data_IF_881551893392
#
_entry.id   IF_881551893392
#
_cell.length_a   1.000
_cell.length_b   1.000
_cell.length_c   1.000
_cell.angle_alpha   90.00
_cell.angle_beta   90.00
_cell.angle_gamma   90.00
#
_symmetry.space_group_name_H-M   'P 1'
#
loop_
_entity.id
_entity.type
_entity.pdbx_description
1 polymer ?
#
# COMPACT_ATOMS: atom_id res chain seq x y z
N UNK A 1 19.05 6.38 4.42
CA UNK A 1 18.90 5.08 5.11
C UNK A 1 17.62 5.19 5.69
N UNK A 2 17.66 6.04 6.76
CA UNK A 2 16.22 5.70 7.70
C UNK A 2 15.09 6.53 7.29
N UNK A 3 15.60 7.84 5.87
CA UNK A 3 13.97 8.02 5.64
C UNK A 3 13.60 7.69 4.62
N UNK A 4 14.36 6.72 3.61
CA UNK A 4 14.01 5.91 2.53
C UNK A 4 12.95 4.62 3.30
N UNK A 5 13.59 3.87 4.61
CA UNK A 5 13.04 2.62 5.25
C UNK A 5 11.63 3.48 5.52
N UNK A 6 11.32 4.87 6.11
CA UNK A 6 10.26 5.22 6.80
C UNK A 6 8.98 5.50 4.98
N UNK A 7 9.29 6.38 4.62
CA UNK A 7 8.51 6.06 2.92
C UNK A 7 8.36 4.79 2.40
N UNK A 8 9.04 3.64 2.66
CA UNK A 8 8.47 2.61 2.18
C UNK A 8 7.28 1.91 3.10
N UNK A 9 8.01 2.43 4.27
CA UNK A 9 6.96 1.77 5.66
C UNK A 9 4.94 2.44 5.64
N UNK A 10 5.36 4.11 5.08
CA UNK A 10 4.15 4.30 5.52
C UNK A 10 3.20 4.75 4.53
N UNK A 11 2.18 5.15 4.22
CA UNK A 11 1.68 5.11 2.84
C UNK A 11 1.74 6.61 2.62
N UNK A 12 1.33 7.97 3.79
CA UNK A 12 1.50 9.08 3.61
C UNK A 12 2.21 9.25 4.87
N UNK A 13 2.90 10.73 5.17
CA UNK A 13 4.22 11.34 6.13
C UNK A 13 3.07 12.16 6.04
N UNK A 14 1.96 13.03 7.40
CA UNK A 14 2.01 14.38 6.97
C UNK A 14 2.97 15.00 8.06
N UNK A 15 2.83 15.96 7.57
CA UNK A 15 3.91 17.34 8.13
C UNK A 15 3.55 17.70 9.13
N UNK A 16 2.09 17.72 9.62
CA UNK A 16 1.53 18.09 10.79
C UNK A 16 1.93 17.42 12.00
N UNK A 17 1.74 15.96 11.90
CA UNK A 17 2.09 14.32 12.89
C UNK A 17 3.47 14.58 13.26
N UNK A 18 3.93 14.74 11.94
CA UNK A 18 5.80 15.25 12.35
C UNK A 18 6.77 15.63 11.17
N UNK A 19 6.89 17.32 11.26
CA UNK A 19 7.25 18.02 10.69
C UNK A 19 8.85 18.27 10.34
N UNK A 20 9.62 17.20 11.43
CA UNK A 20 11.39 17.37 11.07
C UNK A 20 11.39 16.21 10.47
N UNK A 21 10.59 15.11 10.13
CA UNK A 21 10.64 13.65 9.60
C UNK A 21 10.39 14.30 8.13
N UNK A 22 9.51 15.42 7.68
CA UNK A 22 8.76 16.02 6.67
C UNK A 22 9.66 16.57 5.77
N UNK A 23 10.30 17.64 6.33
CA UNK A 23 11.82 18.36 6.12
C UNK A 23 13.09 17.04 6.03
N UNK A 24 13.38 16.27 6.44
CA UNK A 24 14.23 15.72 6.27
C UNK A 24 14.17 14.66 5.15
N UNK A 25 12.99 13.76 4.73
CA UNK A 25 12.68 13.14 3.68
C UNK A 25 13.03 14.19 2.58
N UNK A 26 12.44 15.54 2.25
CA UNK A 26 12.15 15.96 1.16
C UNK A 26 14.42 16.66 1.20
N UNK A 27 14.79 16.91 2.16
CA UNK A 27 16.18 17.17 2.25
C UNK A 27 17.02 16.11 1.27
N UNK A 28 16.78 14.83 1.97
CA UNK A 28 17.25 13.74 1.67
C UNK A 28 16.98 12.76 0.22
N UNK A 29 16.01 13.40 -0.10
CA UNK A 29 15.10 12.49 -1.35
C UNK A 29 16.06 12.49 -2.51
N UNK A 30 17.26 13.21 -2.86
CA UNK A 30 17.93 13.16 -4.06
C UNK A 30 18.82 11.92 -3.34
N UNK A 31 19.52 11.36 -2.27
CA UNK A 31 20.19 10.35 -1.97
C UNK A 31 19.92 9.17 -2.47
N UNK A 32 18.55 8.66 -2.47
CA UNK A 32 17.57 7.80 -2.81
C UNK A 32 16.51 7.84 -4.37
N UNK A 33 16.38 9.12 -4.82
CA UNK A 33 16.06 9.31 -5.71
C UNK A 33 15.95 8.01 -6.85
N UNK A 34 17.09 7.67 -7.17
CA UNK A 34 17.48 7.23 -8.53
C UNK A 34 17.02 5.36 -8.18
N UNK A 35 17.21 4.71 -6.94
CA UNK A 35 16.90 4.26 -6.43
C UNK A 35 15.02 3.69 -6.72
N UNK A 36 14.50 4.84 -6.24
CA UNK A 36 12.85 4.98 -6.49
C UNK A 36 12.49 4.64 -7.27
N UNK A 37 13.05 6.25 -8.50
CA UNK A 37 12.21 6.53 -9.68
C UNK A 37 13.08 5.21 -10.24
N UNK A 38 14.27 5.09 -10.88
CA UNK A 38 14.79 3.97 -11.86
C UNK A 38 14.85 2.97 -11.74
N UNK A 39 14.38 2.37 -10.41
CA UNK A 39 14.98 1.08 -10.10
C UNK A 39 13.44 0.39 -9.67
N UNK A 40 12.78 1.16 -8.75
CA UNK A 40 11.50 0.87 -8.40
C UNK A 40 10.10 1.71 -9.31
N UNK A 41 10.69 2.65 -10.00
CA UNK A 41 9.39 3.46 -10.66
C UNK A 41 8.74 3.89 -9.80
N UNK A 42 8.56 4.49 -8.82
CA UNK A 42 8.24 5.15 -8.15
C UNK A 42 7.75 6.28 -8.06
N UNK A 43 6.96 7.64 -7.78
CA UNK A 43 6.87 8.83 -8.21
C UNK A 43 6.46 9.37 -6.50
N UNK A 44 7.29 9.82 -6.16
CA UNK A 44 7.37 10.81 -4.66
C UNK A 44 6.58 12.19 -5.11
N UNK A 45 5.48 12.21 -4.52
CA UNK A 45 4.23 13.39 -4.12
C UNK A 45 5.06 14.42 -3.37
N UNK A 46 5.64 15.31 -3.19
CA UNK A 46 5.68 15.94 -1.72
C UNK A 46 4.33 17.89 -2.26
N UNK A 47 3.37 17.79 -0.87
CA UNK A 47 2.84 18.33 -0.90
C UNK A 47 2.90 19.54 0.12
N UNK A 48 2.52 20.44 0.26
CA UNK A 48 2.76 21.29 1.81
C UNK A 48 2.43 21.11 2.74
N UNK A 49 1.65 19.96 2.74
CA UNK A 49 1.23 19.17 3.87
C UNK A 49 1.71 17.85 4.39
N UNK A 50 2.04 16.85 3.31
CA UNK A 50 1.90 16.11 3.40
C UNK A 50 3.61 14.83 2.48
N UNK A 51 4.10 14.02 3.01
CA UNK A 51 4.93 13.53 1.26
C UNK A 51 4.41 11.95 1.50
N UNK A 52 3.62 11.59 -0.36
CA UNK A 52 3.93 10.16 -0.32
C UNK A 52 4.13 9.70 -1.09
N UNK A 53 4.44 8.67 -1.10
CA UNK A 53 5.73 7.19 -2.29
C UNK A 53 4.24 6.60 -2.79
N UNK A 54 4.20 6.83 -3.83
CA UNK A 54 3.29 5.96 -4.86
C UNK A 54 3.94 4.70 -4.92
N UNK A 55 3.55 3.41 -4.37
CA UNK A 55 4.11 2.08 -4.20
C UNK A 55 2.77 1.41 -4.95
N UNK A 56 3.49 0.85 -6.15
CA UNK A 56 2.71 -0.40 -6.80
C UNK A 56 3.49 -1.69 -6.44
N UNK A 57 2.13 -2.79 -6.26
CA UNK A 57 3.19 -4.06 -6.62
C UNK A 57 3.63 -4.58 -7.64
N UNK A 58 4.85 -5.04 -7.57
CA UNK A 58 5.35 -5.83 -9.56
C UNK A 58 4.08 -7.13 -9.49
N UNK A 59 3.52 -7.63 -8.62
CA UNK A 59 2.54 -8.55 -8.46
C UNK A 59 1.51 -8.54 -7.76
N UNK A 60 0.02 -8.50 -7.94
CA UNK A 60 -0.70 -8.16 -6.59
C UNK A 60 -0.95 -9.42 -5.95
N UNK A 61 -0.74 -9.60 -5.10
CA UNK A 61 -1.18 -10.92 -4.23
C UNK A 61 -2.43 -10.54 -3.06
N UNK A 62 -3.06 -11.50 -2.74
CA UNK A 62 -4.10 -11.82 -2.53
C UNK A 62 -4.06 -10.59 -0.70
N UNK A 63 -3.36 -10.87 -0.06
CA UNK A 63 -3.12 -10.29 1.43
C UNK A 63 -1.91 -8.73 1.07
N UNK A 64 -2.34 -8.01 -0.03
CA UNK A 64 -1.95 -6.61 -0.19
C UNK A 64 -2.65 -6.25 0.01
N UNK A 65 -3.91 -6.08 0.36
CA UNK A 65 -5.38 -5.79 0.91
C UNK A 65 -5.04 -4.29 1.43
N UNK A 66 -5.93 -3.69 2.04
CA UNK A 66 -5.99 -2.53 3.30
C UNK A 66 -6.37 -3.50 3.91
N UNK A 67 -5.25 -3.60 5.26
CA UNK A 67 -5.64 -3.77 6.92
C UNK A 67 -6.53 -3.55 7.16
N UNK A 68 -6.87 -4.88 8.04
CA UNK A 68 -8.61 -4.98 8.25
C UNK A 68 -9.72 -4.96 7.25
N UNK A 69 -9.46 -4.59 6.48
CA UNK A 69 -10.80 -4.88 5.25
C UNK A 69 -10.74 -6.76 4.93
N UNK A 70 -11.98 -6.67 5.32
CA UNK A 70 -12.40 -8.18 5.24
C UNK A 70 -13.63 -8.68 4.23
N UNK A 71 -14.22 -7.43 3.58
CA UNK A 71 -15.36 -7.42 2.71
C UNK A 71 -15.41 -6.54 2.41
N UNK A 72 -15.52 -7.12 0.20
CA UNK A 72 -15.57 -5.79 -0.36
C UNK A 72 -16.66 -4.99 -0.52
N UNK A 73 -17.62 -4.92 0.59
CA UNK A 73 -18.18 -3.62 0.86
C UNK A 73 -17.76 -2.36 1.12
N UNK A 74 -16.30 -3.12 2.08
CA UNK A 74 -15.56 -1.62 2.92
C UNK A 74 -14.73 -0.83 1.81
N UNK A 75 -13.91 -1.84 0.73
CA UNK A 75 -13.63 -1.51 -0.24
C UNK A 75 -14.30 -0.78 -0.93
N UNK A 76 -15.67 -0.59 -1.54
CA UNK A 76 -17.00 0.47 -2.10
C UNK A 76 -17.24 1.29 -1.42
N UNK A 77 -17.34 1.37 -0.35
CA UNK A 77 -17.83 2.43 1.29
C UNK A 77 -16.22 3.46 0.78
N UNK A 78 -15.12 3.00 1.09
CA UNK A 78 -14.06 3.65 0.77
C UNK A 78 -14.29 4.50 -0.24
N UNK A 79 -13.94 3.99 -1.28
CA UNK A 79 -14.38 4.82 -3.13
C UNK A 79 -15.55 5.85 -2.89
N UNK A 80 -16.36 5.10 -2.20
CA UNK A 80 -17.67 6.15 -2.04
C UNK A 80 -17.84 7.66 -1.09
N UNK A 81 -16.42 7.45 0.04
CA UNK A 81 -16.29 8.27 1.12
C UNK A 81 -15.33 9.18 0.10
N UNK A 82 -14.18 8.32 -0.93
CA UNK A 82 -13.42 9.33 -1.66
C UNK A 82 -14.03 10.22 -2.24
N UNK A 83 -15.02 9.75 -3.44
CA UNK A 83 -16.05 10.07 -3.94
C UNK A 83 -16.58 11.35 -3.33
N UNK A 84 -17.25 11.33 -2.31
CA UNK A 84 -17.82 12.53 -1.42
C UNK A 84 -16.75 13.47 -1.27
N UNK A 85 -15.50 13.35 -0.69
CA UNK A 85 -14.79 14.37 -0.27
C UNK A 85 -14.07 15.10 -1.51
N UNK A 86 -14.31 14.49 -2.77
CA UNK A 86 -13.81 15.24 -3.93
C UNK A 86 -14.86 16.64 -4.37
N UNK A 87 -15.93 16.83 -3.44
CA UNK A 87 -16.73 17.65 -3.69
C UNK A 87 -16.46 18.33 -2.09
N UNK A 88 -15.80 18.44 -1.53
CA UNK A 88 -15.53 19.50 -0.32
C UNK A 88 -13.84 19.93 -0.45
N UNK A 89 -14.45 20.95 0.00
CA UNK A 89 -13.04 22.07 0.32
C UNK A 89 -12.33 21.75 1.68
N UNK A 90 -10.86 22.13 0.82
CA UNK A 90 -10.28 21.69 2.38
C UNK A 90 -10.79 22.67 3.37
N UNK A 91 -10.56 22.34 4.94
CA UNK A 91 -11.50 22.87 6.19
C UNK A 91 -13.06 22.69 6.25
N UNK A 92 -13.54 22.29 5.25
CA UNK A 92 -15.27 22.11 4.78
C UNK A 92 -15.69 21.06 5.95
N UNK A 93 -16.36 21.41 6.75
CA UNK A 93 -17.37 19.98 7.15
C UNK A 93 -18.46 19.53 7.33
N UNK A 94 -18.45 18.40 7.72
CA UNK A 94 -19.63 17.88 7.07
C UNK A 94 -19.97 16.37 8.80
N UNK A 95 -21.58 16.00 8.47
CA UNK A 95 -21.69 15.29 9.75
C UNK A 95 -21.91 13.88 9.26
N UNK A 96 -21.42 12.71 9.92
CA UNK A 96 -21.51 11.00 9.34
C UNK A 96 -22.82 11.09 9.14
N UNK A 97 -23.93 11.52 9.13
CA UNK A 97 -25.39 11.16 8.23
C UNK A 97 -25.49 11.88 6.75
N UNK A 98 -24.76 12.61 6.72
CA UNK A 98 -24.27 12.59 5.47
C UNK A 98 -23.75 12.08 4.33
N UNK A 99 -22.23 11.45 5.23
CA UNK A 99 -21.71 10.03 4.68
C UNK A 99 -22.85 9.14 4.16
N UNK A 100 -23.54 8.18 5.29
CA UNK A 100 -24.24 7.25 5.21
C UNK A 100 -25.63 7.92 3.78
N UNK A 101 -25.73 8.80 3.80
CA UNK A 101 -26.69 9.09 3.14
C UNK A 101 -26.71 9.26 1.49
N UNK A 102 -25.34 10.03 1.16
CA UNK A 102 -24.23 9.88 -0.11
C UNK A 102 -24.10 8.25 -0.66
N UNK A 103 -23.44 7.44 0.45
CA UNK A 103 -23.55 5.80 0.24
C UNK A 103 -24.34 5.28 -0.33
N UNK A 104 -25.75 5.37 0.58
CA UNK A 104 -27.18 4.94 0.42
C UNK A 104 -27.76 5.34 -1.28
N UNK A 105 -27.07 6.31 -1.79
CA UNK A 105 -27.50 7.35 -3.23
C UNK A 105 -26.84 6.29 -4.25
N UNK A 106 -25.55 6.11 -3.98
CA UNK A 106 -24.61 5.56 -5.02
C UNK A 106 -23.89 4.22 -4.38
N UNK A 107 -24.58 3.65 -3.81
CA UNK A 107 -23.95 2.30 -4.02
C UNK A 107 -24.91 1.47 -5.13
N UNK A 108 -24.58 0.73 -6.10
CA UNK A 108 -25.04 0.52 -6.96
C UNK A 108 -25.63 -1.14 -7.08
N UNK A 109 -24.81 -1.91 -6.20
CA UNK A 109 -25.36 -3.44 -6.26
C UNK A 109 -26.42 -3.63 -5.16
N UNK A 110 -26.48 -2.78 -3.59
CA UNK A 110 -27.42 -3.15 -2.95
C UNK A 110 -27.91 -1.83 -2.34
N UNK A 111 -29.22 -2.04 -1.94
CA UNK A 111 -29.72 -0.56 -0.92
C UNK A 111 -29.09 -1.09 0.55
N UNK A 112 -28.51 -0.24 0.92
CA UNK A 112 -27.93 -0.23 2.23
C UNK A 112 -28.71 -0.13 3.13
N UNK A 113 -28.66 -0.77 4.29
CA UNK A 113 -29.85 -0.92 5.43
C UNK A 113 -28.64 -0.79 6.76
N UNK A 114 -29.25 0.44 6.97
CA UNK A 114 -27.94 1.35 8.40
C UNK A 114 -28.56 0.44 9.81
N UNK A 115 -29.47 -0.30 9.78
CA UNK A 115 -30.08 -0.88 10.55
C UNK A 115 -29.10 -2.19 10.79
N UNK A 116 -28.75 -2.77 10.06
CA UNK A 116 -27.54 -3.90 10.29
C UNK A 116 -26.22 -3.35 10.47
N UNK A 117 -26.33 -3.76 12.01
CA UNK A 117 -24.53 -4.05 12.59
C UNK A 117 -23.81 -4.42 11.69
N UNK A 118 -23.64 -5.02 11.04
CA UNK A 118 -22.50 -5.14 9.42
C UNK A 118 -22.46 -4.29 8.91
N UNK A 119 -23.16 -3.48 7.90
CA UNK A 119 -22.97 -2.17 7.48
C UNK A 119 -22.01 -1.35 8.43
N UNK A 120 -23.19 -0.72 9.29
CA UNK A 120 -21.94 0.19 10.34
C UNK A 120 -20.89 0.01 10.88
N UNK A 121 -20.46 -1.37 11.13
CA UNK A 121 -18.97 -1.92 11.25
C UNK A 121 -18.15 -1.63 10.03
N UNK A 122 -18.97 -2.30 8.76
CA UNK A 122 -17.66 -1.75 7.79
C UNK A 122 -17.39 -0.52 7.38
N UNK A 123 -18.74 0.30 7.61
CA UNK A 123 -18.07 2.13 7.74
C UNK A 123 -17.17 2.31 8.50
N UNK A 124 -17.51 2.24 10.02
CA UNK A 124 -16.36 2.88 10.81
C UNK A 124 -14.90 2.10 10.23
N UNK A 125 -14.69 1.14 9.96
CA UNK A 125 -13.70 0.74 9.85
C UNK A 125 -13.36 1.71 8.26
N UNK A 126 -13.69 1.68 7.84
CA UNK A 126 -13.48 2.84 6.17
C UNK A 126 -12.94 4.43 6.75
N UNK A 127 -13.94 4.71 7.96
CA UNK A 127 -13.80 6.03 8.36
C UNK A 127 -12.55 5.91 9.39
N UNK A 128 -12.26 4.95 10.07
CA UNK A 128 -11.10 4.80 11.09
C UNK A 128 -9.80 4.90 9.98
N UNK A 129 -9.51 3.92 8.89
CA UNK A 129 -9.06 4.00 7.95
C UNK A 129 -8.69 5.90 7.25
N UNK A 130 -9.70 6.27 7.09
CA UNK A 130 -9.76 7.74 6.33
C UNK A 130 -8.95 8.59 7.95
N UNK A 131 -9.76 8.23 8.89
CA UNK A 131 -8.73 9.19 9.93
C UNK A 131 -7.73 8.91 9.86
N UNK A 132 -6.81 7.87 10.12
CA UNK A 132 -5.23 6.91 10.20
C UNK A 132 -4.71 8.03 8.55
N UNK A 133 -5.06 7.46 7.69
CA UNK A 133 -4.68 8.39 6.38
C UNK A 133 -4.44 10.04 6.23
N UNK A 134 -5.07 10.62 7.52
CA UNK A 134 -5.32 11.88 7.17
C UNK A 134 -6.28 12.72 6.63
N UNK A 135 -7.09 11.92 5.73
CA UNK A 135 -8.05 12.53 4.50
C UNK A 135 -9.64 13.37 5.15
N UNK A 136 -9.63 13.02 6.73
CA UNK A 136 -10.27 13.74 7.09
C UNK A 136 -9.97 13.78 8.55
N UNK A 137 -10.44 14.83 9.33
CA UNK A 137 -10.40 15.11 10.50
C UNK A 137 -11.73 15.08 11.69
N UNK A 138 -11.83 14.37 12.84
CA UNK A 138 -12.94 14.26 13.40
C UNK A 138 -12.73 15.20 14.52
N UNK A 139 -14.01 16.17 14.63
CA UNK A 139 -13.88 17.05 15.48
C UNK A 139 -14.80 17.27 16.22
N UNK A 140 -15.79 16.89 16.54
CA UNK A 140 -17.12 16.50 17.62
C UNK A 140 -17.52 14.95 17.49
N UNK A 141 -17.66 14.33 18.48
CA UNK A 141 -17.97 13.01 18.65
C UNK A 141 -17.17 12.22 18.69
N UNK A 142 -18.43 10.46 18.40
CA UNK A 142 -17.07 9.06 19.00
C UNK A 142 -17.94 8.56 17.39
N UNK A 143 -17.39 8.09 16.50
CA UNK A 143 -17.55 7.22 15.41
C UNK A 143 -17.84 5.85 16.08
N UNK A 144 -17.51 5.03 17.15
CA UNK A 144 -17.58 3.89 17.38
C UNK A 144 -19.01 3.74 18.09
N UNK A 145 -19.86 5.20 18.24
CA UNK A 145 -21.17 5.12 19.05
C UNK A 145 -21.97 4.75 17.65
N UNK A 146 -21.27 5.11 16.20
CA UNK A 146 -22.38 4.64 15.28
C UNK A 146 -22.36 3.02 15.21
N UNK A 147 -21.50 2.23 15.93
CA UNK A 147 -21.78 0.63 15.75
C UNK A 147 -23.03 0.27 16.25
N UNK A 148 -23.25 1.02 17.58
CA UNK A 148 -24.32 0.46 18.16
C UNK A 148 -25.51 1.25 18.46
N UNK A 149 -25.77 2.40 17.23
CA UNK A 149 -26.63 3.55 17.06
C UNK A 149 -26.18 3.90 16.09
N UNK A 150 -27.01 3.48 15.03
CA UNK A 150 -27.50 4.57 13.75
C UNK A 150 -27.83 5.83 13.44
N UNK A 151 -28.21 6.45 14.92
CA UNK A 151 -28.37 7.83 14.99
C UNK A 151 -27.14 8.59 15.77
N UNK A 152 -25.90 8.17 15.75
CA UNK A 152 -25.20 8.92 15.91
C UNK A 152 -24.35 9.57 14.91
N UNK A 153 -24.34 10.56 15.30
CA UNK A 153 -24.15 12.07 14.62
C UNK A 153 -22.60 12.09 14.88
N UNK A 154 -21.88 12.54 13.96
CA UNK A 154 -20.19 13.08 14.15
C UNK A 154 -19.80 13.73 13.08
N UNK A 155 -19.42 14.86 13.73
CA UNK A 155 -18.82 15.85 13.05
C UNK A 155 -17.45 15.84 12.19
N UNK A 156 -16.93 15.63 11.63
CA UNK A 156 -15.67 15.35 10.80
C UNK A 156 -15.83 16.83 9.80
N UNK A 157 -14.21 16.89 9.34
CA UNK A 157 -13.72 17.89 8.37
C UNK A 157 -12.57 17.68 7.16
N UNK A 158 -12.71 18.01 6.06
CA UNK A 158 -12.31 17.79 5.18
C UNK A 158 -10.67 18.29 5.19
N UNK A 159 -9.58 17.39 5.07
CA UNK A 159 -8.43 17.95 4.75
C UNK A 159 -7.84 18.30 3.33
N UNK A 160 -8.88 17.66 2.11
CA UNK A 160 -8.27 17.82 0.97
C UNK A 160 -7.49 16.98 0.60
N UNK A 161 -7.11 16.14 1.49
CA UNK A 161 -5.46 15.34 1.08
C UNK A 161 -6.58 13.90 0.22
N UNK A 162 -7.76 13.67 0.37
CA UNK A 162 -8.15 12.62 -0.34
C UNK A 162 -8.07 12.66 -1.59
N UNK A 163 -7.79 13.35 -2.40
CA UNK A 163 -7.37 14.11 -3.88
C UNK A 163 -6.43 12.98 -4.40
N UNK A 164 -5.53 12.72 -3.12
CA UNK A 164 -4.30 12.24 -3.37
C UNK A 164 -3.96 10.80 -3.19
N UNK A 165 -5.51 10.06 -2.62
CA UNK A 165 -5.35 8.66 -1.94
C UNK A 165 -5.12 7.88 -3.41
N UNK A 166 -6.10 8.74 -4.57
CA UNK A 166 -6.42 7.71 -5.89
C UNK A 166 -4.41 7.96 -6.24
N UNK A 167 -4.00 7.16 -7.07
CA UNK A 167 -2.98 7.17 -7.95
C UNK A 167 -3.41 7.53 -8.98
N UNK A 168 -2.61 8.33 -9.39
CA UNK A 168 -2.79 9.21 -11.48
C UNK A 168 -2.65 7.57 -12.50
N UNK A 169 -3.41 7.19 -13.26
CA UNK A 169 -3.74 6.58 -14.35
C UNK A 169 -3.41 6.95 -15.48
N UNK A 170 -1.71 6.55 -15.82
CA UNK A 170 -1.62 7.03 -17.37
C UNK A 170 -2.58 6.81 -18.55
N UNK A 171 -3.62 6.19 -18.15
CA UNK A 171 -4.59 5.79 -19.39
C UNK A 171 -5.88 5.90 -18.74
N UNK A 172 -7.20 6.57 -19.25
CA UNK A 172 -8.35 5.88 -18.74
C UNK A 172 -8.78 5.00 -18.28
N UNK A 173 -9.06 4.67 -17.37
CA UNK A 173 -9.64 3.40 -16.45
C UNK A 173 -10.75 3.18 -17.04
N UNK A 174 -11.75 3.86 -17.60
CA UNK A 174 -13.23 3.69 -17.94
C UNK A 174 -12.78 2.54 -18.82
N UNK A 175 -11.66 2.95 -20.10
CA UNK A 175 -11.76 1.44 -20.98
C UNK A 175 -11.54 -0.14 -20.58
N UNK A 176 -11.07 0.01 -19.41
CA UNK A 176 -10.91 -1.57 -18.96
C UNK A 176 -12.03 -2.04 -18.56
N UNK A 177 -12.14 -3.40 -19.19
CA UNK A 177 -13.48 -4.20 -19.13
C UNK A 177 -13.24 -5.27 -17.76
N UNK A 178 -11.56 -5.86 -17.45
CA UNK A 178 -11.16 -6.65 -16.40
C UNK A 178 -10.45 -5.98 -15.86
N UNK A 179 -10.26 -6.45 -14.80
CA UNK A 179 -8.58 -6.77 -13.55
C UNK A 179 -7.40 -7.10 -14.34
N UNK A 180 -7.45 -7.92 -15.33
CA UNK A 180 -6.29 -8.41 -15.84
C UNK A 180 -5.74 -6.93 -16.71
N UNK A 181 -6.41 -6.56 -17.27
CA UNK A 181 -6.52 -5.40 -17.79
C UNK A 181 -6.06 -3.91 -17.35
N UNK A 182 -6.92 -3.51 -16.47
CA UNK A 182 -6.16 -2.61 -15.05
C UNK A 182 -4.92 -3.15 -14.59
N UNK A 183 -4.51 -4.42 -14.67
CA UNK A 183 -3.57 -4.44 -14.22
C UNK A 183 -2.72 -4.10 -15.04
N UNK A 184 -2.70 -4.99 -16.71
CA UNK A 184 -1.41 -4.65 -17.62
C UNK A 184 -1.77 -3.37 -18.35
N UNK A 185 -2.77 -2.69 -18.22
CA UNK A 185 -2.81 -1.18 -18.29
C UNK A 185 -1.30 -0.19 -18.00
N UNK A 186 -1.64 -0.77 -16.40
CA UNK A 186 0.14 -0.03 -15.21
C UNK A 186 1.18 -0.38 -16.18
N UNK A 187 1.59 -1.35 -16.87
CA UNK A 187 2.60 -1.47 -17.60
C UNK A 187 2.68 -1.23 -18.87
N UNK A 188 1.74 -0.65 -19.37
CA UNK A 188 1.25 -0.36 -21.35
C UNK A 188 1.96 1.20 -21.35
N UNK A 189 1.29 1.88 -20.08
CA UNK A 189 1.80 3.35 -20.55
C UNK A 189 3.24 3.66 -20.96
N UNK A 190 4.11 3.06 -21.16
CA UNK A 190 5.61 3.43 -21.59
C UNK A 190 6.05 2.10 -22.53
N UNK A 191 5.64 1.89 -23.66
CA UNK A 191 5.63 1.36 -25.21
C UNK A 191 6.98 1.94 -25.63
N UNK A 192 8.01 2.68 -24.99
CA UNK A 192 9.39 3.16 -25.29
C UNK A 192 10.23 1.84 -24.82
N UNK A 193 9.95 1.60 -23.57
CA UNK A 193 11.40 0.37 -23.13
C UNK A 193 10.63 -1.05 -22.00
N UNK A 194 10.11 -2.18 -22.72
CA UNK A 194 10.42 -3.09 -22.42
C UNK A 194 11.10 -3.74 -21.17
N UNK A 195 12.40 -2.85 -21.42
CA UNK A 195 13.47 -3.23 -20.51
C UNK A 195 13.35 -2.99 -19.11
N UNK A 196 13.02 -1.57 -19.24
CA UNK A 196 12.61 -0.72 -17.66
C UNK A 196 11.33 -1.31 -16.63
N UNK A 197 10.11 -1.42 -17.96
CA UNK A 197 8.84 -2.23 -16.84
C UNK A 197 9.51 -3.29 -16.16
N UNK A 198 10.66 -4.07 -17.11
CA UNK A 198 10.30 -5.89 -16.34
C UNK A 198 11.57 -5.46 -15.36
N UNK A 199 12.62 -4.63 -15.08
CA UNK A 199 13.31 -3.96 -14.18
C UNK A 199 12.66 -4.05 -13.20
N UNK A 200 11.78 -2.58 -13.33
CA UNK A 200 10.60 -2.31 -11.67
C UNK A 200 9.91 -3.06 -11.65
N UNK A 201 9.38 -4.33 -11.88
CA UNK A 201 8.88 -5.11 -12.33
C UNK A 201 9.32 -6.27 -10.82
N UNK A 202 10.48 -6.61 -11.16
CA UNK A 202 11.20 -7.11 -10.22
C UNK A 202 11.96 -6.71 -9.30
N UNK A 203 12.05 -5.48 -9.43
CA UNK A 203 12.60 -4.78 -8.10
C UNK A 203 11.76 -4.91 -6.80
N UNK A 204 10.21 -4.30 -7.38
CA UNK A 204 9.20 -4.34 -6.66
C UNK A 204 8.99 -5.59 -5.92
N UNK A 205 8.72 -6.34 -6.85
CA UNK A 205 8.97 -7.77 -6.13
C UNK A 205 9.62 -8.09 -5.45
N UNK A 206 10.63 -8.77 -5.41
CA UNK A 206 12.03 -8.63 -4.50
C UNK A 206 11.54 -7.67 -3.25
N UNK A 207 11.08 -6.11 -3.37
CA UNK A 207 10.89 -5.02 -2.13
C UNK A 207 9.94 -5.90 -1.12
N UNK A 208 8.96 -5.66 -1.77
CA UNK A 208 7.14 -5.81 -1.37
C UNK A 208 6.81 -7.23 -0.84
N UNK A 209 7.58 -8.08 -1.66
CA UNK A 209 7.08 -9.72 -1.39
C UNK A 209 8.38 -10.38 -1.04
N UNK A 210 7.68 -11.00 0.14
CA UNK A 210 9.18 -11.86 1.53
C UNK A 210 9.90 -13.11 0.79
N UNK A 211 9.37 -13.67 -0.12
CA UNK A 211 9.65 -14.62 -1.64
C UNK A 211 9.35 -14.42 -3.00
N UNK A 212 10.39 -14.15 -3.85
CA UNK A 212 9.95 -14.45 -5.26
C UNK A 212 10.62 -15.34 -5.60
N UNK A 213 9.23 -16.62 -6.03
CA UNK A 213 9.41 -17.99 -6.37
C UNK A 213 9.88 -17.98 -8.01
N UNK A 214 10.29 -19.22 -8.63
CA UNK A 214 10.46 -19.16 -9.63
C UNK A 214 9.06 -20.03 -10.35
N UNK A 215 8.52 -19.27 -11.34
CA UNK A 215 7.38 -20.00 -11.81
C UNK A 215 6.95 -20.64 -13.29
N UNK A 216 8.05 -21.45 -12.93
CA UNK A 216 8.39 -22.19 -13.75
C UNK A 216 9.87 -22.67 -14.89
N UNK A 217 9.68 -23.06 -16.21
CA UNK A 217 10.85 -22.98 -17.14
C UNK A 217 10.89 -21.26 -18.09
N UNK A 218 9.43 -20.77 -18.07
CA UNK A 218 10.00 -19.12 -18.95
C UNK A 218 9.17 -18.24 -17.85
N UNK A 219 10.26 -18.31 -17.05
CA UNK A 219 10.23 -16.89 -16.25
C UNK A 219 11.40 -15.88 -16.29
N UNK A 220 10.24 -15.16 -16.86
CA UNK A 220 11.84 -14.30 -17.64
C UNK A 220 11.95 -12.94 -16.41
N UNK A 221 11.19 -13.06 -15.09
CA UNK A 221 11.64 -12.17 -14.25
C UNK A 221 12.33 -12.69 -13.38
N UNK A 222 12.45 -13.97 -13.11
CA UNK A 222 13.43 -14.63 -12.21
C UNK A 222 14.71 -14.95 -13.10
N UNK A 223 14.67 -15.01 -14.45
CA UNK A 223 16.18 -14.92 -15.48
C UNK A 223 16.84 -13.96 -15.18
N UNK A 224 15.75 -12.16 -14.83
CA UNK A 224 16.24 -11.50 -14.65
C UNK A 224 16.78 -11.48 -13.38
N UNK A 225 16.26 -11.56 -12.78
CA UNK A 225 17.13 -11.70 -11.15
C UNK A 225 18.16 -12.53 -10.76
N UNK A 226 18.02 -13.56 -11.97
CA UNK A 226 19.99 -14.51 -12.47
C UNK A 226 21.00 -13.59 -13.07
N UNK A 227 20.56 -13.40 -14.11
CA UNK A 227 21.50 -12.54 -15.10
C UNK A 227 21.93 -11.23 -14.32
N UNK A 228 20.92 -10.14 -13.87
CA UNK A 228 21.48 -9.08 -12.78
C UNK A 228 21.52 -9.31 -11.55
N UNK A 229 22.03 -10.20 -10.58
CA UNK A 229 22.13 -10.46 -9.50
C UNK A 229 23.05 -9.45 -8.93
N UNK A 230 24.24 -9.49 -9.38
CA UNK A 230 25.13 -8.69 -8.52
C UNK A 230 24.56 -7.31 -8.86
N UNK A 231 24.01 -6.78 -9.71
CA UNK A 231 23.47 -4.90 -9.91
C UNK A 231 22.26 -4.82 -8.79
N UNK A 232 21.39 -6.21 -8.75
CA UNK A 232 20.59 -5.63 -8.14
C UNK A 232 20.94 -5.69 -6.46
N UNK A 233 21.40 -6.73 -6.28
CA UNK A 233 22.80 -7.07 -4.69
C UNK A 233 22.95 -5.46 -4.31
N UNK A 234 23.83 -5.13 -4.98
CA UNK A 234 24.47 -3.94 -4.80
C UNK A 234 23.46 -2.48 -4.68
N UNK A 235 22.31 -2.95 -5.72
CA UNK A 235 21.56 -1.43 -5.14
C UNK A 235 20.48 -1.44 -3.92
N UNK A 236 20.20 -2.60 -3.90
CA UNK A 236 19.41 -3.21 -2.39
C UNK A 236 20.18 -2.56 -0.77
N UNK A 237 21.94 -2.94 -0.96
CA UNK A 237 22.92 -3.27 -0.26
C UNK A 237 22.86 -1.29 0.14
N UNK A 238 23.11 -0.72 -1.09
CA UNK A 238 23.73 0.69 -0.95
C UNK A 238 22.30 1.52 -0.48
N UNK A 239 20.93 1.30 -0.65
CA UNK A 239 19.74 2.12 -0.41
C UNK A 239 19.19 1.74 0.95
N UNK A 240 19.12 0.54 1.07
CA UNK A 240 18.53 -0.14 2.55
C UNK A 240 19.17 -1.27 3.42
N UNK A 241 20.82 -1.66 3.06
CA UNK A 241 21.64 -2.17 3.81
C UNK A 241 21.20 -3.89 3.49
N UNK A 242 19.88 -4.16 2.78
CA UNK A 242 20.00 -5.71 2.10
C UNK A 242 20.63 -6.46 1.44
N UNK A 243 20.29 -7.64 1.49
CA UNK A 243 20.65 -8.58 0.86
C UNK A 243 20.00 -9.38 -0.31
N UNK A 244 20.23 -9.64 -1.12
CA UNK A 244 19.60 -10.88 -2.19
C UNK A 244 20.36 -11.76 -2.15
N UNK A 245 19.74 -13.18 -1.69
CA UNK A 245 19.57 -14.31 -1.89
C UNK A 245 18.98 -14.78 -2.89
N UNK A 246 20.16 -15.39 -3.73
CA UNK A 246 18.59 -15.89 -5.08
C UNK A 246 19.69 -18.13 -5.04
N UNK A 247 18.64 -18.70 -4.78
CA UNK A 247 18.39 -20.14 -4.79
C UNK A 247 18.17 -20.46 -6.25
N UNK A 248 17.92 -21.99 -6.25
CA UNK A 248 17.04 -22.90 -7.54
C UNK A 248 15.79 -22.56 -7.85
N UNK A 249 14.79 -22.19 -6.55
CA UNK A 249 13.62 -22.23 -6.45
C UNK A 249 13.18 -20.89 -6.41
N UNK A 250 13.70 -20.23 -5.72
CA UNK A 250 13.13 -18.53 -5.48
C UNK A 250 14.50 -17.59 -5.48
N UNK A 251 13.73 -16.46 -4.69
CA UNK A 251 15.15 -15.46 -4.19
C UNK A 251 14.29 -14.51 -3.59
N UNK A 252 14.88 -13.93 -2.32
CA UNK A 252 14.16 -13.36 -1.26
C UNK A 252 15.20 -12.31 -0.54
N UNK A 253 14.66 -11.10 -0.31
CA UNK A 253 15.76 -9.45 0.07
C UNK A 253 15.72 -10.43 1.28
N UNK A 254 17.51 -10.25 2.52
CA UNK A 254 17.07 -10.86 3.54
C UNK A 254 17.82 -8.96 3.98
N UNK A 255 16.79 -8.65 5.29
CA UNK A 255 16.78 -7.37 6.15
C UNK A 255 18.06 -7.30 7.01
N UNK A 256 19.04 -6.43 7.09
CA UNK A 256 19.84 -6.41 7.92
C UNK A 256 19.53 -5.91 9.25
N UNK A 257 20.45 -6.43 10.40
CA UNK A 257 19.84 -6.02 11.65
C UNK A 257 19.43 -4.36 12.11
N UNK A 258 20.23 -3.44 11.77
CA UNK A 258 20.48 -2.17 12.04
C UNK A 258 18.95 -1.44 10.89
N UNK A 259 18.47 -2.08 10.07
CA UNK A 259 17.73 -1.29 8.85
C UNK A 259 16.58 -2.17 8.50
N UNK A 260 15.69 -2.79 9.59
CA UNK A 260 14.71 -3.47 9.98
C UNK A 260 13.25 -2.76 9.20
N UNK A 261 12.59 -3.46 8.76
CA UNK A 261 11.13 -2.51 8.69
C UNK A 261 10.02 -3.56 8.33
N UNK A 262 8.79 -3.23 8.81
CA UNK A 262 6.97 -4.35 9.31
C UNK A 262 7.34 -5.05 10.26
N UNK A 263 6.46 -5.98 10.02
CA UNK A 263 6.24 -7.49 10.28
C UNK A 263 7.44 -8.42 9.94
N UNK A 264 8.50 -8.90 10.38
CA UNK A 264 9.56 -10.09 10.46
C UNK A 264 9.20 -10.92 10.49
N UNK A 265 9.97 -12.06 9.69
CA UNK A 265 10.28 -13.73 9.25
C UNK A 265 11.58 -14.28 9.63
N UNK A 266 12.70 -14.79 11.21
CA UNK A 266 11.85 -15.15 11.97
C UNK A 266 11.23 -14.24 13.06
N UNK A 267 10.62 -14.14 13.56
CA UNK A 267 10.27 -13.43 14.64
C UNK A 267 9.70 -13.82 16.35
N UNK A 268 9.75 -13.04 17.36
CA UNK A 268 9.57 -13.62 18.31
C UNK A 268 7.92 -14.50 19.03
N UNK A 269 7.85 -14.40 17.48
CA UNK A 269 5.77 -14.97 17.41
C UNK A 269 5.84 -16.79 17.63
N UNK A 270 4.95 -17.09 18.32
CA UNK A 270 5.24 -18.53 18.52
C UNK A 270 4.62 -19.16 16.99
N UNK A 271 3.98 -18.71 16.37
CA UNK A 271 3.66 -19.19 14.79
C UNK A 271 5.36 -19.17 13.94
N UNK A 272 6.16 -17.90 14.39
CA UNK A 272 7.42 -18.24 13.79
C UNK A 272 8.30 -19.72 14.02
N UNK A 273 8.32 -19.74 15.66
CA UNK A 273 8.83 -21.02 16.20
C UNK A 273 8.62 -22.28 15.36
N UNK A 274 7.26 -22.56 15.60
CA UNK A 274 6.65 -23.41 15.32
C UNK A 274 7.32 -23.78 13.38
N UNK A 275 7.10 -22.81 12.65
CA UNK A 275 7.89 -22.42 11.47
C UNK A 275 9.07 -23.37 11.37
N UNK A 276 10.06 -22.37 11.88
CA UNK A 276 11.09 -22.96 12.58
C UNK A 276 11.31 -24.21 12.83
N UNK A 277 10.76 -24.71 13.34
CA UNK A 277 10.76 -26.16 14.09
C UNK A 277 10.69 -27.54 12.99
N UNK A 278 8.86 -26.83 12.35
CA UNK A 278 8.91 -27.66 11.33
C UNK A 278 9.92 -27.51 10.01
N UNK A 279 10.29 -26.89 9.62
CA UNK A 279 11.76 -26.95 8.70
C UNK A 279 13.08 -27.48 9.34
N UNK A 280 12.96 -27.41 10.34
CA UNK A 280 14.16 -28.42 11.00
C UNK A 280 13.89 -29.90 10.96
N UNK A 281 12.71 -29.99 11.45
CA UNK A 281 12.28 -31.72 11.06
C UNK A 281 12.14 -32.15 9.73
N UNK A 282 11.93 -31.07 8.51
CA UNK A 282 12.46 -31.51 7.02
C UNK A 282 13.73 -31.48 6.77
N UNK A 283 14.20 -31.12 7.27
CA UNK A 283 16.16 -31.05 6.88
C UNK A 283 16.59 -31.92 7.11
N UNK A 284 15.58 -32.90 8.30
CA UNK A 284 16.70 -33.98 8.88
C UNK A 284 15.64 -35.23 8.25
N UNK A 285 14.70 -34.98 7.34
CA UNK A 285 14.29 -36.08 6.45
C UNK A 285 14.50 -36.43 5.23
N UNK A 286 15.06 -35.10 5.07
CA UNK A 286 15.59 -34.89 3.32
C UNK A 286 17.15 -35.48 3.03
N UNK A 287 18.22 -34.82 4.29
CA UNK A 287 19.20 -35.34 4.67
C UNK A 287 19.40 -36.81 5.14
#
# INVERSE_FOLDING_TARGET
MKELLVLLENYIILRENNRELYYSIKDKFEEFKDFLTEKLGYNLIVHEDFVKLEKIPGKAESWMGIEGFTDVKEYIFFMLLLMYLEDKNKEEQFVLSFVTEYISNNYLDEKIDWTKYGNRKSLIKVIKLALNLGIMKNNDGDEDEFSSNENADVLYESTGISRYILRNFSKDIMECESLDELINYNWEGVEQDKGILRRNRVYRRLLLSPVVYKGGAEDSDYDYIKKFRSSIQENFKENLGWNLHVHKNGSLIVLSDDNKIGDLFPSMKGESEAVLLFGKLIRKSVD
#
